data_IF_403131048292
#
_entry.id   IF_403131048292
#
_cell.length_a   1.000
_cell.length_b   1.000
_cell.length_c   1.000
_cell.angle_alpha   90.00
_cell.angle_beta   90.00
_cell.angle_gamma   90.00
#
_symmetry.space_group_name_H-M   'P 1'
#
loop_
_entity.id
_entity.type
_entity.pdbx_description
1 polymer ?
#
# COMPACT_ATOMS: atom_id res chain seq x y z
N UNK A 1 1.30 -38.90 8.46
CA UNK A 1 1.10 -37.73 9.82
C UNK A 1 1.30 -38.71 11.09
N UNK A 2 2.35 -38.10 11.62
CA UNK A 2 2.87 -38.55 13.10
C UNK A 2 2.53 -37.37 14.22
N UNK A 3 1.63 -38.17 15.92
CA UNK A 3 1.66 -37.10 16.05
C UNK A 3 1.39 -37.78 17.62
N UNK A 4 2.02 -37.42 18.66
CA UNK A 4 1.87 -37.72 19.80
C UNK A 4 1.81 -36.65 20.47
N UNK A 5 1.35 -36.96 21.36
CA UNK A 5 0.74 -35.79 23.00
C UNK A 5 0.89 -36.47 23.98
N UNK A 6 1.52 -36.00 25.04
CA UNK A 6 2.20 -36.26 26.53
C UNK A 6 1.59 -34.86 27.16
N UNK A 7 1.45 -35.66 28.82
CA UNK A 7 1.20 -34.54 30.32
C UNK A 7 2.24 -34.91 30.77
N UNK A 8 3.16 -33.72 31.00
CA UNK A 8 4.27 -33.93 31.52
C UNK A 8 4.59 -32.92 32.26
N UNK A 9 5.17 -32.19 33.60
CA UNK A 9 5.80 -31.60 34.20
C UNK A 9 4.61 -30.01 34.56
N UNK A 10 3.15 -30.57 34.44
CA UNK A 10 1.52 -29.83 34.89
C UNK A 10 1.28 -29.14 33.55
N UNK A 11 1.56 -29.51 32.42
CA UNK A 11 1.05 -29.69 30.73
C UNK A 11 1.17 -30.02 29.87
N UNK A 12 0.49 -30.20 28.83
CA UNK A 12 0.25 -31.15 27.58
C UNK A 12 1.43 -30.41 26.96
N UNK A 13 2.36 -31.39 25.93
CA UNK A 13 3.32 -31.68 24.79
C UNK A 13 2.69 -32.25 23.63
N UNK A 14 3.04 -31.77 22.68
CA UNK A 14 2.53 -31.97 21.26
C UNK A 14 4.08 -32.27 20.50
N UNK A 15 3.93 -33.25 19.60
CA UNK A 15 5.02 -32.92 18.34
C UNK A 15 3.56 -33.17 17.31
N UNK A 16 4.22 -32.91 16.22
CA UNK A 16 3.59 -33.03 15.18
C UNK A 16 4.36 -33.31 13.59
N UNK A 17 4.56 -33.91 12.92
CA UNK A 17 5.00 -34.06 11.61
C UNK A 17 3.99 -34.71 10.65
N UNK A 18 3.47 -33.79 9.70
CA UNK A 18 2.67 -34.08 8.71
C UNK A 18 2.73 -33.35 7.70
N UNK A 19 2.21 -33.25 6.14
CA UNK A 19 2.60 -32.32 4.77
C UNK A 19 2.22 -30.90 5.30
N UNK A 20 1.32 -30.78 6.52
CA UNK A 20 1.11 -29.27 6.64
C UNK A 20 1.66 -28.50 7.54
N UNK A 21 2.03 -29.39 8.51
CA UNK A 21 2.53 -28.64 10.04
C UNK A 21 3.29 -29.48 10.27
N UNK A 22 4.37 -29.12 10.84
CA UNK A 22 5.83 -29.67 11.43
C UNK A 22 6.40 -28.87 12.93
N UNK A 23 6.75 -29.23 14.15
CA UNK A 23 7.04 -29.21 15.07
C UNK A 23 6.43 -29.12 16.34
N UNK A 24 6.58 -28.40 17.31
CA UNK A 24 6.16 -28.72 18.85
C UNK A 24 5.14 -28.25 19.67
N UNK A 25 4.67 -28.34 20.06
CA UNK A 25 3.32 -27.48 20.66
C UNK A 25 3.51 -27.85 22.57
N UNK A 26 3.30 -26.79 23.53
CA UNK A 26 3.29 -27.00 24.51
C UNK A 26 1.86 -26.21 25.04
N UNK A 27 1.18 -26.45 26.24
CA UNK A 27 -0.04 -26.85 26.79
C UNK A 27 0.08 -26.12 28.62
N UNK A 28 0.45 -25.52 28.97
CA UNK A 28 0.40 -25.42 30.54
C UNK A 28 -0.30 -25.33 30.96
N UNK A 29 -0.96 -25.59 32.55
CA UNK A 29 -2.01 -25.51 33.77
C UNK A 29 -2.19 -24.09 33.53
N UNK A 30 -1.35 -23.51 33.70
CA UNK A 30 -1.20 -21.68 33.65
C UNK A 30 -2.07 -21.15 32.28
N UNK A 31 -2.69 -22.51 31.62
CA UNK A 31 -3.24 -21.17 30.03
C UNK A 31 -2.23 -20.52 29.61
N UNK A 32 -0.89 -21.53 29.21
CA UNK A 32 0.70 -21.12 28.38
C UNK A 32 0.27 -21.72 27.07
N UNK A 33 0.52 -21.15 25.84
CA UNK A 33 0.36 -22.02 24.78
C UNK A 33 2.06 -21.29 23.91
N UNK A 34 2.56 -22.44 23.98
CA UNK A 34 4.12 -22.32 23.30
C UNK A 34 3.82 -23.22 21.74
N UNK A 35 4.18 -22.18 20.75
CA UNK A 35 4.06 -23.38 19.18
C UNK A 35 5.52 -22.84 18.76
N UNK A 36 6.43 -23.77 18.54
CA UNK A 36 7.49 -23.97 17.46
C UNK A 36 7.44 -24.68 16.70
N UNK A 37 7.04 -24.16 15.37
CA UNK A 37 6.98 -24.96 14.22
C UNK A 37 7.58 -24.92 13.08
N UNK A 38 8.24 -25.75 12.63
CA UNK A 38 9.71 -25.72 11.19
C UNK A 38 8.71 -25.47 10.15
N UNK A 39 7.02 -25.83 10.17
CA UNK A 39 6.61 -25.47 9.13
C UNK A 39 5.02 -25.41 9.38
N UNK A 40 4.15 -24.55 8.53
CA UNK A 40 2.84 -24.32 8.89
C UNK A 40 2.68 -24.29 7.12
N UNK A 41 1.47 -24.85 6.99
CA UNK A 41 0.97 -24.77 5.45
C UNK A 41 -0.64 -24.81 6.17
N UNK A 42 -1.16 -23.26 5.42
CA UNK A 42 -2.69 -23.00 6.13
C UNK A 42 -3.20 -22.91 4.91
N UNK A 43 -4.25 -23.71 4.23
CA UNK A 43 -5.57 -23.44 2.76
C UNK A 43 -6.60 -23.68 3.42
N UNK A 44 -7.63 -22.66 3.04
CA UNK A 44 -8.45 -22.08 3.39
C UNK A 44 -9.52 -22.50 2.26
N UNK A 45 -10.02 -23.44 1.43
CA UNK A 45 -10.83 -23.50 0.14
C UNK A 45 -11.99 -22.71 0.34
N UNK A 46 -12.56 -21.93 1.37
CA UNK A 46 -13.95 -21.46 1.28
C UNK A 46 -12.78 -19.69 0.97
N UNK A 47 -12.28 -19.39 1.46
CA UNK A 47 -11.76 -17.87 0.52
C UNK A 47 -11.59 -18.00 -0.65
N UNK A 48 -11.20 -19.06 -1.57
CA UNK A 48 -11.45 -18.49 -2.89
C UNK A 48 -12.56 -18.84 -3.58
N UNK A 49 -13.72 -19.03 -3.08
CA UNK A 49 -14.93 -18.86 -3.02
C UNK A 49 -15.68 -17.34 -3.16
N UNK A 50 -15.14 -16.79 -1.80
CA UNK A 50 -15.35 -15.53 -1.42
C UNK A 50 -14.41 -14.76 -2.10
N UNK A 51 -13.59 -14.91 -3.05
CA UNK A 51 -12.61 -14.17 -3.94
C UNK A 51 -13.49 -13.84 -4.87
N UNK A 52 -13.71 -15.12 -5.62
CA UNK A 52 -14.61 -15.08 -6.86
C UNK A 52 -16.02 -14.35 -7.21
N UNK A 53 -16.61 -13.97 -5.93
CA UNK A 53 -17.76 -13.05 -5.83
C UNK A 53 -17.37 -11.99 -5.66
N UNK A 54 -15.99 -11.82 -5.84
CA UNK A 54 -15.64 -10.22 -6.39
C UNK A 54 -16.08 -9.18 -4.44
N UNK A 55 -16.62 -10.20 -3.67
CA UNK A 55 -16.51 -9.77 -2.21
C UNK A 55 -15.12 -9.60 -1.65
N UNK A 56 -14.24 -8.54 -2.01
CA UNK A 56 -13.32 -8.31 -1.41
C UNK A 56 -13.14 -8.49 0.17
N UNK A 57 -12.71 -9.30 0.98
CA UNK A 57 -12.86 -9.52 2.18
C UNK A 57 -12.44 -8.16 3.51
N UNK A 58 -12.29 -7.66 2.69
CA UNK A 58 -11.30 -5.92 3.53
C UNK A 58 -12.40 -5.18 2.95
N UNK A 59 -13.19 -5.27 2.00
CA UNK A 59 -13.68 -3.94 1.75
C UNK A 59 -15.36 -3.81 1.77
N UNK A 60 -16.16 -4.35 2.01
CA UNK A 60 -17.37 -4.51 2.68
C UNK A 60 -17.33 -4.11 4.15
N UNK A 61 -17.44 -2.99 4.04
CA UNK A 61 -17.67 -2.54 5.33
C UNK A 61 -19.19 -2.84 5.23
N UNK A 62 -20.12 -3.28 6.50
CA UNK A 62 -21.36 -3.68 7.07
C UNK A 62 -21.64 -3.51 8.10
N UNK A 63 -21.93 -1.63 7.87
CA UNK A 63 -22.84 -1.23 9.54
C UNK A 63 -23.51 -2.16 10.61
N UNK A 64 -24.21 -2.98 9.66
CA UNK A 64 -25.20 -3.36 9.97
C UNK A 64 -24.87 -4.48 10.78
N UNK A 65 -23.84 -4.90 10.65
CA UNK A 65 -22.95 -6.09 11.15
C UNK A 65 -23.26 -5.99 12.75
N UNK A 66 -23.24 -6.90 13.69
CA UNK A 66 -23.23 -6.22 15.00
C UNK A 66 -21.69 -5.99 15.44
N UNK A 67 -21.20 -5.26 16.51
CA UNK A 67 -19.93 -4.89 16.90
C UNK A 67 -18.80 -6.12 17.56
N UNK A 68 -19.48 -6.61 17.95
CA UNK A 68 -18.90 -7.95 18.62
C UNK A 68 -19.83 -9.48 17.57
N UNK A 69 -19.11 -10.13 17.32
CA UNK A 69 -19.94 -11.75 16.63
C UNK A 69 -19.81 -12.57 17.70
N UNK A 70 -20.20 -13.99 17.60
CA UNK A 70 -20.71 -14.74 19.00
C UNK A 70 -19.14 -15.64 18.30
N UNK A 71 -18.34 -16.06 17.54
CA UNK A 71 -16.86 -16.16 17.08
C UNK A 71 -16.16 -15.16 17.52
N UNK A 72 -16.56 -13.80 17.70
CA UNK A 72 -15.18 -12.88 18.15
C UNK A 72 -15.46 -13.32 19.70
N UNK A 73 -16.27 -13.58 20.66
CA UNK A 73 -16.31 -13.17 22.06
C UNK A 73 -15.64 -14.90 22.19
N UNK A 74 -16.00 -16.33 21.33
CA UNK A 74 -15.54 -16.94 21.51
C UNK A 74 -14.26 -17.33 21.38
N UNK A 75 -13.43 -16.99 20.44
CA UNK A 75 -12.19 -16.95 20.13
C UNK A 75 -11.09 -16.52 21.43
N UNK A 76 -11.98 -14.85 21.41
CA UNK A 76 -11.38 -13.62 22.76
C UNK A 76 -11.42 -14.95 24.15
N UNK A 77 -12.47 -15.82 24.27
CA UNK A 77 -12.48 -16.15 25.50
C UNK A 77 -11.27 -17.29 25.65
N UNK A 78 -11.31 -17.75 24.37
CA UNK A 78 -10.54 -19.41 24.60
C UNK A 78 -8.80 -19.33 24.34
N UNK A 79 -8.49 -18.05 23.43
CA UNK A 79 -7.25 -17.96 23.30
C UNK A 79 -6.02 -17.69 24.44
N UNK A 80 -5.51 -18.54 25.00
CA UNK A 80 -4.33 -18.21 26.00
C UNK A 80 -3.10 -17.27 25.71
N UNK A 81 -2.87 -16.90 26.59
CA UNK A 81 -1.26 -16.34 26.65
C UNK A 81 -0.61 -17.17 25.60
N UNK A 82 0.00 -16.54 23.95
CA UNK A 82 0.71 -18.09 23.34
C UNK A 82 1.51 -16.86 22.60
N UNK A 83 2.97 -18.27 22.48
CA UNK A 83 4.04 -17.58 22.46
C UNK A 83 4.12 -18.49 20.95
N UNK A 84 4.52 -17.92 19.52
CA UNK A 84 4.31 -18.62 18.37
C UNK A 84 5.96 -18.28 17.84
N UNK A 85 5.67 -19.45 16.96
CA UNK A 85 7.52 -19.68 16.46
C UNK A 85 7.09 -20.13 15.28
N UNK A 86 6.86 -19.88 13.64
CA UNK A 86 7.12 -20.38 12.72
C UNK A 86 8.36 -19.94 11.61
N UNK A 87 9.30 -21.30 11.51
CA UNK A 87 10.18 -21.15 10.86
C UNK A 87 10.10 -21.02 8.77
N UNK A 88 9.37 -21.75 8.75
CA UNK A 88 8.23 -21.44 7.12
C UNK A 88 6.71 -21.73 7.32
N UNK A 89 6.07 -20.28 6.91
CA UNK A 89 4.83 -20.38 6.68
C UNK A 89 4.16 -20.17 5.91
N UNK A 90 3.33 -20.51 4.96
CA UNK A 90 2.82 -20.68 3.63
C UNK A 90 1.09 -20.30 3.85
N UNK A 91 0.41 -19.55 3.42
CA UNK A 91 -1.09 -19.23 3.47
C UNK A 91 -1.81 -18.71 2.42
N UNK A 92 -2.54 -19.52 2.23
CA UNK A 92 -3.15 -19.57 0.46
C UNK A 92 -2.47 -20.16 -0.55
N UNK A 93 -0.94 -20.48 -0.37
CA UNK A 93 -0.11 -21.13 -1.26
C UNK A 93 1.10 -19.85 -1.61
N UNK A 94 0.35 -18.64 -0.34
CA UNK A 94 1.82 -17.59 -0.85
C UNK A 94 2.77 -17.74 0.44
N UNK A 95 3.79 -17.31 -0.02
CA UNK A 95 4.89 -17.93 1.30
C UNK A 95 5.13 -16.52 1.81
N UNK A 96 4.61 -16.55 3.14
CA UNK A 96 4.27 -15.54 4.30
C UNK A 96 5.83 -15.68 5.13
N UNK A 97 6.74 -16.81 5.20
CA UNK A 97 8.46 -16.81 5.58
C UNK A 97 8.20 -17.16 6.91
N UNK A 98 8.81 -16.53 8.20
CA UNK A 98 9.21 -16.30 9.41
C UNK A 98 8.07 -15.85 10.23
N UNK A 99 7.60 -16.15 11.08
CA UNK A 99 6.63 -15.52 12.40
C UNK A 99 7.59 -15.54 13.18
N UNK A 100 7.35 -14.61 14.21
CA UNK A 100 7.62 -14.66 15.80
C UNK A 100 6.39 -13.54 16.74
N UNK A 101 5.47 -14.54 16.84
CA UNK A 101 4.06 -13.71 18.15
C UNK A 101 4.33 -14.22 19.52
N UNK A 102 3.80 -13.11 20.03
CA UNK A 102 3.81 -12.73 21.87
C UNK A 102 2.60 -12.54 22.14
N UNK A 103 1.50 -12.73 22.39
CA UNK A 103 0.62 -12.29 22.53
C UNK A 103 0.01 -12.93 24.62
N UNK A 104 -0.38 -12.00 25.25
CA UNK A 104 -1.00 -11.95 26.25
C UNK A 104 -2.21 -11.60 27.23
N UNK A 105 -3.05 -12.23 27.43
CA UNK A 105 -4.63 -11.78 27.73
C UNK A 105 -3.95 -10.41 29.31
N UNK A 106 -4.90 -9.13 29.11
CA UNK A 106 -4.45 -8.47 29.86
C UNK A 106 -6.03 -8.07 30.09
N UNK A 107 -6.98 -8.96 31.17
CA UNK A 107 -8.09 -8.77 31.60
C UNK A 107 -9.03 -8.86 30.27
N UNK A 108 -9.76 -8.00 29.63
CA UNK A 108 -10.87 -7.43 28.53
C UNK A 108 -10.06 -7.42 27.05
N UNK A 109 -8.20 -6.99 27.07
CA UNK A 109 -7.81 -7.08 25.89
C UNK A 109 -6.68 -8.32 25.54
N UNK A 110 -6.50 -9.17 25.00
CA UNK A 110 -5.50 -9.64 24.03
C UNK A 110 -4.33 -8.29 23.58
N UNK A 111 -3.20 -8.80 24.34
CA UNK A 111 -1.62 -7.69 23.88
C UNK A 111 -1.10 -8.34 22.75
N UNK A 112 -0.94 -8.17 21.58
CA UNK A 112 0.35 -8.49 20.75
C UNK A 112 1.65 -7.81 21.48
N UNK A 113 2.02 -8.34 22.14
CA UNK A 113 3.51 -7.58 22.50
C UNK A 113 4.77 -7.59 21.22
N UNK A 114 4.65 -8.39 20.98
CA UNK A 114 5.09 -8.56 19.28
C UNK A 114 4.48 -9.51 18.11
N UNK A 115 4.37 -8.56 16.74
CA UNK A 115 3.99 -9.96 15.62
C UNK A 115 5.11 -9.02 14.96
N UNK A 116 6.47 -10.46 14.59
CA UNK A 116 6.85 -10.01 13.40
C UNK A 116 7.33 -11.17 12.47
N UNK A 117 7.27 -10.74 10.89
CA UNK A 117 6.91 -11.38 10.37
C UNK A 117 7.97 -11.17 9.08
N UNK A 118 9.32 -12.05 8.77
CA UNK A 118 10.06 -11.75 7.75
C UNK A 118 9.96 -12.66 7.18
N UNK A 119 10.01 -12.79 5.29
CA UNK A 119 10.34 -12.82 3.74
C UNK A 119 10.85 -12.04 2.95
N UNK A 120 12.34 -13.18 2.75
CA UNK A 120 12.61 -12.67 1.98
C UNK A 120 13.89 -11.12 2.78
N UNK A 121 13.78 -10.28 1.84
CA UNK A 121 14.37 -8.72 1.93
C UNK A 121 12.95 -7.86 2.64
N UNK A 122 11.78 -8.60 3.18
CA UNK A 122 10.69 -8.01 3.82
C UNK A 122 10.82 -8.56 5.26
N UNK A 123 10.26 -6.93 6.35
CA UNK A 123 10.31 -6.70 7.47
C UNK A 123 8.87 -6.45 7.83
N UNK A 124 7.99 -7.29 9.03
CA UNK A 124 6.88 -6.70 8.89
C UNK A 124 6.93 -6.65 10.85
N UNK A 125 6.75 -5.72 11.60
CA UNK A 125 6.51 -5.84 13.13
C UNK A 125 4.81 -4.90 13.23
N UNK A 126 4.42 -5.88 13.97
CA UNK A 126 3.43 -5.57 14.48
C UNK A 126 2.85 -5.46 16.38
N UNK A 127 2.79 -4.30 16.56
CA UNK A 127 2.62 -4.48 17.99
C UNK A 127 1.17 -3.70 18.54
N UNK A 128 0.29 -4.33 19.38
CA UNK A 128 -1.08 -3.45 19.59
C UNK A 128 -1.73 -4.10 20.59
N UNK A 129 -3.72 -4.31 20.42
CA UNK A 129 -4.00 -4.80 21.54
C UNK A 129 -5.69 -4.69 21.16
N UNK A 130 -6.26 -5.90 21.07
CA UNK A 130 -7.48 -6.12 20.88
C UNK A 130 -8.41 -6.16 22.28
N UNK A 131 -9.34 -5.11 22.38
CA UNK A 131 -10.52 -5.40 23.57
C UNK A 131 -11.59 -6.14 22.82
N UNK A 132 -12.24 -6.95 24.04
CA UNK A 132 -13.66 -7.18 23.86
C UNK A 132 -14.58 -7.04 25.15
N UNK A 133 -14.77 -6.11 25.12
CA UNK A 133 -15.96 -5.86 26.53
C UNK A 133 -17.33 -5.59 25.99
N UNK A 134 -17.99 -6.33 26.52
CA UNK A 134 -19.93 -6.10 26.49
C UNK A 134 -19.99 -5.97 24.47
N UNK A 135 -20.52 -4.99 24.68
CA UNK A 135 -20.74 -4.54 23.16
C UNK A 135 -19.43 -3.85 22.37
N UNK A 136 -18.02 -3.51 23.36
CA UNK A 136 -17.05 -3.03 22.72
C UNK A 136 -16.16 -4.25 21.53
N UNK A 137 -16.26 -3.76 20.94
CA UNK A 137 -14.29 -4.54 20.38
C UNK A 137 -14.16 -3.42 19.30
N UNK A 138 -12.71 -3.40 19.68
CA UNK A 138 -11.78 -2.15 19.38
C UNK A 138 -10.29 -2.71 19.06
N UNK A 139 -9.93 -2.54 18.16
CA UNK A 139 -8.30 -3.13 17.57
C UNK A 139 -7.67 -1.52 17.69
N UNK A 140 -6.00 -2.10 18.32
CA UNK A 140 -5.06 -0.95 18.02
C UNK A 140 -3.68 -1.36 18.15
N UNK A 141 -3.32 -1.15 16.27
CA UNK A 141 -2.14 -1.86 15.97
C UNK A 141 -0.97 -0.83 15.72
N UNK A 142 0.25 -0.73 16.08
CA UNK A 142 1.50 -0.04 15.19
C UNK A 142 1.93 -1.26 14.65
N UNK A 143 2.06 -0.69 12.92
CA UNK A 143 2.61 -1.26 12.05
C UNK A 143 3.50 -0.92 11.71
N UNK A 144 4.47 -1.58 11.57
CA UNK A 144 6.16 -1.24 10.32
C UNK A 144 6.36 -2.34 9.70
N UNK A 145 6.69 -1.70 8.30
CA UNK A 145 7.24 -2.36 7.38
C UNK A 145 8.12 -1.53 6.69
N UNK A 146 9.24 -2.80 6.34
CA UNK A 146 9.77 -2.76 5.19
C UNK A 146 10.48 -3.11 4.35
N UNK A 147 10.98 -3.17 3.25
CA UNK A 147 12.00 -4.28 2.56
C UNK A 147 12.97 -3.43 1.44
N UNK A 148 13.52 -4.07 0.87
CA UNK A 148 14.27 -3.91 0.02
C UNK A 148 13.82 -3.20 -1.85
N UNK A 149 12.90 -3.98 -1.93
CA UNK A 149 12.14 -4.34 -2.83
C UNK A 149 10.51 -4.38 -2.83
N UNK A 150 9.64 -3.21 -3.26
CA UNK A 150 8.00 -3.05 -3.18
C UNK A 150 7.23 -4.15 -4.28
N UNK A 151 8.41 -4.66 -5.44
CA UNK A 151 7.78 -5.60 -6.16
C UNK A 151 7.77 -6.78 -5.76
N UNK A 152 8.79 -7.00 -5.34
CA UNK A 152 8.60 -8.44 -4.20
C UNK A 152 7.79 -9.21 -3.35
N UNK A 153 7.70 -8.10 -2.66
CA UNK A 153 6.22 -8.04 -1.48
C UNK A 153 5.02 -8.34 -2.05
N UNK A 154 4.81 -7.21 -3.26
CA UNK A 154 3.22 -6.89 -3.86
C UNK A 154 3.10 -8.40 -4.75
N UNK A 155 4.29 -8.68 -5.75
CA UNK A 155 4.05 -9.79 -6.28
C UNK A 155 3.71 -11.67 -5.64
N UNK A 156 4.04 -11.39 -4.14
CA UNK A 156 4.11 -12.53 -3.12
C UNK A 156 2.68 -12.72 -2.60
N UNK A 157 1.92 -11.77 -2.65
CA UNK A 157 0.30 -11.76 -2.91
C UNK A 157 -0.61 -11.59 -3.74
N UNK A 158 -0.21 -11.78 -5.14
CA UNK A 158 -0.49 -11.62 -6.27
C UNK A 158 -1.28 -10.04 -6.60
N UNK A 159 -0.34 -9.38 -6.10
CA UNK A 159 -1.04 -7.60 -5.84
C UNK A 159 0.33 -6.72 -6.93
N UNK A 160 -0.46 -6.28 -7.76
CA UNK A 160 0.69 -5.40 -8.78
C UNK A 160 0.99 -3.93 -8.74
N UNK A 161 1.44 -3.29 -8.44
CA UNK A 161 1.57 -1.71 -8.29
C UNK A 161 2.52 -1.27 -9.33
N UNK A 162 1.85 0.21 -10.01
CA UNK A 162 2.50 0.89 -10.56
C UNK A 162 4.00 1.85 -9.98
N UNK A 163 4.02 1.70 -9.55
CA UNK A 163 5.50 1.47 -8.11
C UNK A 163 6.45 0.78 -8.46
N UNK A 164 7.54 0.37 -8.37
CA UNK A 164 8.11 -0.60 -8.34
C UNK A 164 10.03 -0.80 -8.64
N UNK A 165 9.93 -1.60 -8.42
CA UNK A 165 11.73 -1.73 -7.63
C UNK A 165 12.48 -1.03 -6.58
N UNK A 166 11.06 -0.59 -5.69
CA UNK A 166 11.63 0.80 -4.32
C UNK A 166 11.82 0.11 -3.17
N UNK A 167 12.72 0.31 -2.43
CA UNK A 167 13.25 -0.04 -1.52
C UNK A 167 12.33 1.05 -0.18
N UNK A 168 11.44 0.53 0.45
CA UNK A 168 10.44 0.99 1.23
C UNK A 168 10.12 0.82 2.74
N UNK A 169 9.65 1.79 3.72
CA UNK A 169 9.42 2.17 4.88
C UNK A 169 8.35 2.74 5.02
N UNK A 170 7.67 1.80 6.03
CA UNK A 170 5.97 2.50 6.37
C UNK A 170 5.75 2.66 7.89
N UNK A 171 5.21 3.30 8.45
CA UNK A 171 4.96 3.29 10.02
C UNK A 171 3.72 3.29 9.75
N UNK A 172 2.80 2.93 10.75
CA UNK A 172 1.36 3.25 10.56
C UNK A 172 0.78 3.32 12.27
N UNK A 173 0.18 3.82 12.55
CA UNK A 173 -0.40 3.59 14.17
C UNK A 173 -2.34 3.50 13.57
N UNK A 174 -3.04 2.53 14.14
CA UNK A 174 -4.25 2.72 13.42
C UNK A 174 -5.18 2.23 14.56
N UNK A 175 -6.32 2.84 14.66
CA UNK A 175 -7.44 2.45 15.76
C UNK A 175 -8.67 2.00 14.71
N UNK A 176 -9.60 0.84 15.07
CA UNK A 176 -11.22 0.97 14.46
C UNK A 176 -11.86 0.37 15.70
N UNK A 177 -13.19 -0.16 15.38
CA UNK A 177 -14.08 -1.02 15.64
C UNK A 177 -14.13 -2.06 15.40
N UNK A 178 -13.96 -3.26 15.70
CA UNK A 178 -13.84 -4.72 15.03
C UNK A 178 -12.78 -5.57 15.98
N UNK A 179 -12.47 -6.89 15.34
CA UNK A 179 -11.45 -7.25 15.52
C UNK A 179 -10.52 -6.91 14.57
N UNK A 180 -9.03 -7.84 14.90
CA UNK A 180 -7.89 -7.74 14.00
C UNK A 180 -8.13 -7.98 12.51
N UNK A 181 -8.56 -9.24 12.19
CA UNK A 181 -9.42 -9.35 11.18
C UNK A 181 -10.66 -8.75 10.69
N UNK A 182 -11.20 -8.02 11.14
CA UNK A 182 -12.78 -7.32 10.45
C UNK A 182 -12.72 -5.84 10.92
N UNK A 183 -11.64 -4.71 9.97
CA UNK A 183 -11.98 -3.76 9.97
C UNK A 183 -13.06 -3.04 9.20
N UNK A 184 -13.49 -1.98 10.44
CA UNK A 184 -14.63 -1.39 9.94
C UNK A 184 -14.48 -0.15 9.40
N UNK A 185 -13.85 0.16 8.02
CA UNK A 185 -13.32 1.21 7.43
C UNK A 185 -13.86 2.46 8.10
N UNK A 186 -14.82 2.84 8.04
CA UNK A 186 -15.83 4.03 8.32
C UNK A 186 -15.18 4.24 10.09
N UNK A 187 -14.89 3.26 10.84
CA UNK A 187 -14.47 3.57 11.98
C UNK A 187 -12.35 4.02 12.13
N UNK A 188 -12.13 3.37 11.12
CA UNK A 188 -10.63 4.07 11.45
C UNK A 188 -10.35 5.14 11.73
N UNK A 189 -9.36 5.42 12.43
CA UNK A 189 -8.74 6.48 12.75
C UNK A 189 -7.11 6.18 13.00
N UNK A 190 -6.03 6.86 12.69
CA UNK A 190 -4.79 7.14 12.89
C UNK A 190 -4.08 8.00 11.40
N UNK A 191 -2.42 7.64 12.19
CA UNK A 191 -1.85 8.46 10.93
C UNK A 191 -0.90 7.34 10.51
N UNK A 192 -0.13 7.87 9.68
CA UNK A 192 0.66 7.14 8.46
C UNK A 192 2.13 7.62 8.22
N UNK A 193 3.23 7.17 7.82
CA UNK A 193 4.10 7.81 7.08
C UNK A 193 4.52 6.84 6.42
N UNK A 194 5.17 7.21 4.86
CA UNK A 194 5.89 6.08 3.84
C UNK A 194 7.01 6.68 3.09
N UNK A 195 7.90 6.44 3.09
CA UNK A 195 9.05 6.32 2.75
C UNK A 195 9.14 5.22 1.30
N UNK A 196 9.49 5.74 -0.53
CA UNK A 196 9.98 4.55 -0.80
C UNK A 196 11.29 5.38 -1.32
N UNK A 197 12.16 5.10 -1.23
CA UNK A 197 13.73 5.10 -2.24
C UNK A 197 13.61 5.29 -3.62
N UNK A 198 15.18 5.13 -4.59
CA UNK A 198 15.03 4.93 -5.52
C UNK A 198 13.77 3.69 -6.30
N UNK A 199 13.52 3.90 -7.74
CA UNK A 199 12.26 3.19 -8.18
C UNK A 199 11.66 3.75 -9.47
N UNK A 200 11.14 2.76 -9.72
CA UNK A 200 10.26 3.37 -11.36
C UNK A 200 8.85 3.18 -11.27
N UNK A 201 8.15 3.92 -11.97
CA UNK A 201 6.80 4.47 -11.49
C UNK A 201 6.83 3.88 -13.48
N UNK A 202 6.03 2.42 -13.69
CA UNK A 202 6.00 1.43 -14.91
C UNK A 202 4.24 1.43 -15.33
N UNK A 203 4.23 1.94 -16.25
CA UNK A 203 2.63 1.17 -16.87
C UNK A 203 2.50 -0.30 -17.08
N UNK A 204 1.90 -0.34 -15.98
CA UNK A 204 1.49 -1.77 -15.66
C UNK A 204 -0.58 -2.00 -15.84
N UNK A 205 -0.53 -1.91 -17.11
CA UNK A 205 -1.99 -2.26 -17.74
C UNK A 205 -2.37 -3.54 -17.46
N UNK A 206 -3.31 -3.73 -16.66
CA UNK A 206 -4.01 -4.85 -16.31
C UNK A 206 -3.50 -5.19 -14.86
N UNK A 207 -3.14 -4.66 -13.57
CA UNK A 207 -3.09 -5.14 -12.52
C UNK A 207 -4.18 -5.57 -11.67
N UNK A 208 -4.17 -6.81 -10.83
CA UNK A 208 -4.67 -7.68 -10.56
C UNK A 208 -5.40 -6.76 -9.51
N UNK A 209 -6.92 -7.39 -9.50
CA UNK A 209 -8.33 -6.38 -8.68
C UNK A 209 -8.07 -6.45 -6.96
N UNK A 210 -6.98 -6.94 -6.42
CA UNK A 210 -6.86 -7.36 -5.08
C UNK A 210 -6.45 -6.65 -3.76
N UNK A 211 -5.98 -5.41 -4.22
CA UNK A 211 -5.41 -4.56 -3.91
C UNK A 211 -5.72 -3.41 -4.05
N UNK A 212 -6.59 -2.96 -4.67
CA UNK A 212 -7.20 -1.64 -5.31
C UNK A 212 -7.26 -0.36 -4.50
N UNK A 213 -6.17 0.09 -3.83
CA UNK A 213 -6.15 1.40 -3.06
C UNK A 213 -6.17 2.70 -3.81
N UNK A 214 -5.68 2.45 -5.22
CA UNK A 214 -4.40 3.94 -5.77
C UNK A 214 -4.16 3.19 -7.39
N UNK A 215 -5.20 3.08 -8.31
CA UNK A 215 -4.88 3.29 -9.61
C UNK A 215 -3.74 4.54 -10.32
N UNK A 216 -2.34 4.54 -9.50
CA UNK A 216 -1.69 5.84 -9.71
C UNK A 216 -1.57 5.78 -11.28
N UNK A 217 -2.13 4.46 -12.23
CA UNK A 217 -1.69 4.33 -13.40
C UNK A 217 -2.70 5.49 -14.55
N UNK A 218 -4.03 5.33 -13.38
CA UNK A 218 -4.86 6.61 -14.31
C UNK A 218 -4.91 7.91 -14.69
N UNK A 219 -3.80 8.33 -13.24
CA UNK A 219 -3.47 10.08 -13.40
C UNK A 219 -2.29 10.16 -13.53
N UNK A 220 -1.09 9.19 -14.19
CA UNK A 220 -0.14 8.95 -14.96
C UNK A 220 -0.58 9.02 -16.44
N UNK A 221 -1.44 8.13 -17.28
CA UNK A 221 -1.87 8.28 -18.68
C UNK A 221 -2.44 9.76 -18.86
N UNK A 222 -3.32 9.74 -18.29
CA UNK A 222 -3.39 11.40 -18.78
C UNK A 222 -2.41 12.85 -18.91
N UNK A 223 -1.58 12.42 -18.20
CA UNK A 223 -0.80 12.88 -17.87
C UNK A 223 0.59 12.97 -19.32
N UNK A 224 0.44 11.44 -19.38
CA UNK A 224 1.40 10.73 -20.59
C UNK A 224 1.18 11.79 -22.07
N UNK A 225 -0.20 11.95 -22.02
CA UNK A 225 -0.77 12.36 -23.11
C UNK A 225 -0.33 13.70 -23.67
N UNK A 226 0.60 14.30 -22.42
CA UNK A 226 1.63 15.31 -22.64
C UNK A 226 2.66 15.15 -22.52
N UNK A 227 3.26 13.92 -22.39
CA UNK A 227 4.62 13.83 -22.16
C UNK A 227 4.96 12.36 -22.70
N UNK A 228 4.27 12.25 -23.64
CA UNK A 228 4.44 10.45 -24.19
C UNK A 228 6.04 9.72 -24.18
N UNK A 229 6.59 10.39 -24.50
CA UNK A 229 8.11 9.91 -24.38
C UNK A 229 8.68 9.91 -23.36
N UNK A 230 8.64 10.11 -22.13
CA UNK A 230 8.49 10.15 -20.98
C UNK A 230 8.45 9.06 -19.93
N UNK A 231 7.10 9.03 -20.65
CA UNK A 231 6.02 7.66 -20.13
C UNK A 231 5.98 6.15 -20.62
N UNK A 232 6.24 6.26 -21.95
CA UNK A 232 6.28 4.75 -22.29
C UNK A 232 7.23 3.84 -21.95
N UNK A 233 8.47 4.17 -21.05
CA UNK A 233 9.30 3.16 -20.77
C UNK A 233 9.34 3.25 -19.31
N UNK A 234 8.05 4.35 -18.73
CA UNK A 234 8.61 4.06 -17.03
C UNK A 234 9.02 5.41 -16.84
N UNK A 235 8.74 5.92 -15.43
CA UNK A 235 9.23 7.17 -15.17
C UNK A 235 10.07 6.61 -13.73
N UNK A 236 11.54 6.94 -14.07
CA UNK A 236 12.45 6.60 -13.03
C UNK A 236 12.29 8.03 -11.63
N UNK A 237 12.28 7.51 -10.47
CA UNK A 237 12.39 8.18 -9.58
C UNK A 237 12.91 8.09 -8.09
N UNK A 238 13.47 9.09 -7.34
CA UNK A 238 15.13 9.35 -6.59
C UNK A 238 14.15 9.08 -5.05
N UNK A 239 13.03 9.33 -4.79
CA UNK A 239 12.20 9.15 -3.54
C UNK A 239 10.34 9.24 -3.58
N UNK A 240 9.95 9.03 -2.94
CA UNK A 240 8.61 9.33 -2.54
C UNK A 240 8.19 9.41 -1.25
N UNK A 241 7.81 10.53 -0.73
CA UNK A 241 7.91 10.52 0.95
C UNK A 241 5.99 11.15 1.14
N UNK A 242 5.60 10.89 2.25
CA UNK A 242 4.42 11.57 2.45
C UNK A 242 3.90 11.24 3.92
N UNK A 243 3.02 12.18 4.73
CA UNK A 243 2.50 11.67 5.80
C UNK A 243 0.68 12.12 5.82
N UNK A 244 0.20 11.13 6.38
CA UNK A 244 -1.37 11.25 6.51
C UNK A 244 -1.92 10.46 7.80
N UNK A 245 -3.65 11.14 7.48
CA UNK A 245 -4.29 11.23 8.83
C UNK A 245 -5.19 10.83 8.22
N UNK A 246 -6.12 9.63 9.33
CA UNK A 246 -6.81 9.31 8.74
C UNK A 246 -8.02 9.03 10.13
N UNK A 247 -9.19 9.69 9.74
CA UNK A 247 -10.45 10.01 11.01
C UNK A 247 -11.38 9.53 10.02
N UNK A 248 -12.36 8.87 10.88
CA UNK A 248 -13.70 7.74 10.39
C UNK A 248 -13.35 7.37 9.01
N UNK A 249 -12.47 6.58 8.98
CA UNK A 249 -12.20 5.98 7.32
C UNK A 249 -11.83 7.35 6.17
N UNK A 250 -11.92 9.00 6.83
CA UNK A 250 -11.15 9.42 5.35
C UNK A 250 -9.34 9.56 5.47
N UNK A 251 -8.87 9.49 5.01
CA UNK A 251 -7.41 9.40 4.77
C UNK A 251 -6.97 11.18 4.16
N UNK A 252 -6.79 11.80 5.06
CA UNK A 252 -6.00 13.10 4.50
C UNK A 252 -4.38 13.38 4.44
N UNK A 253 -4.15 13.54 3.45
CA UNK A 253 -2.49 14.41 3.25
C UNK A 253 -2.09 15.46 2.72
N UNK A 254 -1.23 16.20 2.80
CA UNK A 254 -1.22 17.61 1.93
C UNK A 254 0.60 17.84 1.72
N UNK A 255 1.20 16.57 1.94
CA UNK A 255 2.87 16.29 2.10
C UNK A 255 3.29 14.97 0.97
N UNK A 256 2.12 14.66 0.22
CA UNK A 256 3.07 13.52 -0.85
C UNK A 256 4.20 14.25 -1.71
N UNK A 257 4.95 13.73 -1.81
CA UNK A 257 5.92 14.05 -2.81
C UNK A 257 6.52 12.97 -2.97
N UNK A 258 6.75 13.33 -4.65
CA UNK A 258 8.17 12.28 -5.94
C UNK A 258 8.85 13.26 -6.03
N UNK A 259 10.22 12.96 -5.95
CA UNK A 259 11.47 13.60 -6.62
C UNK A 259 11.90 12.63 -7.72
N UNK A 260 11.26 12.91 -9.16
CA UNK A 260 11.91 12.25 -10.42
C UNK A 260 12.53 12.61 -11.02
N UNK A 261 13.42 11.96 -12.03
CA UNK A 261 14.29 12.58 -12.81
C UNK A 261 13.11 13.60 -13.81
N UNK A 262 12.00 13.25 -13.98
CA UNK A 262 11.31 14.39 -15.32
C UNK A 262 10.85 15.25 -14.40
N UNK A 263 11.33 15.50 -12.93
CA UNK A 263 10.56 16.72 -12.31
C UNK A 263 9.87 16.39 -11.10
N UNK A 264 9.69 17.29 -10.44
CA UNK A 264 9.25 17.07 -8.73
C UNK A 264 7.60 16.99 -9.08
N UNK A 265 6.50 16.01 -8.26
CA UNK A 265 5.10 16.06 -7.72
C UNK A 265 4.74 16.24 -6.47
N UNK A 266 3.68 17.29 -6.33
CA UNK A 266 3.18 17.05 -5.25
C UNK A 266 1.96 16.73 -5.23
N UNK A 267 1.25 15.71 -4.32
CA UNK A 267 0.09 15.57 -4.00
C UNK A 267 -0.96 15.87 -2.68
N UNK A 268 -1.75 16.74 -2.62
CA UNK A 268 -2.79 17.21 -1.90
C UNK A 268 -4.34 16.44 -2.08
N UNK A 269 -4.79 16.17 -0.31
CA UNK A 269 -6.39 16.05 -0.82
C UNK A 269 -6.61 14.95 0.37
N UNK A 270 -7.93 14.52 -0.47
CA UNK A 270 -8.35 12.85 0.42
C UNK A 270 -8.76 11.84 -0.05
N UNK A 271 -8.98 10.29 0.56
CA UNK A 271 -9.53 9.58 -0.04
C UNK A 271 -10.45 9.22 0.83
N UNK A 272 -12.13 8.48 0.44
CA UNK A 272 -12.51 7.91 1.41
C UNK A 272 -12.71 6.74 1.36
N UNK A 273 -12.31 5.75 2.26
CA UNK A 273 -11.91 4.57 2.31
C UNK A 273 -13.33 3.75 1.95
N UNK A 274 -14.10 3.98 3.12
CA UNK A 274 -15.29 3.26 2.72
C UNK A 274 -16.37 2.94 1.61
N UNK A 275 -16.33 4.47 0.79
CA UNK A 275 -16.85 5.16 -0.26
C UNK A 275 -15.79 4.28 -1.61
N UNK A 276 -14.44 3.99 -1.13
CA UNK A 276 -13.27 4.21 -2.17
C UNK A 276 -13.14 4.84 -3.15
N UNK A 277 -13.05 6.27 -2.80
CA UNK A 277 -13.44 7.67 -3.75
C UNK A 277 -12.20 8.69 -3.56
N UNK A 278 -11.29 9.82 -4.29
CA UNK A 278 -10.88 9.99 -3.95
C UNK A 278 -10.91 11.40 -4.87
N UNK A 279 -10.41 12.60 -3.91
CA UNK A 279 -10.39 14.15 -4.44
C UNK A 279 -8.84 14.81 -3.98
N UNK A 280 -8.19 14.74 -4.98
CA UNK A 280 -6.87 15.13 -4.33
C UNK A 280 -6.49 16.32 -5.62
N UNK A 281 -5.79 16.95 -5.77
CA UNK A 281 -4.93 18.22 -6.14
C UNK A 281 -3.57 17.62 -6.89
N UNK A 282 -2.92 17.33 -7.78
CA UNK A 282 -1.31 16.80 -8.27
C UNK A 282 -1.32 18.39 -9.02
N UNK A 283 0.22 18.80 -7.86
CA UNK A 283 1.09 19.72 -8.69
C UNK A 283 1.95 19.30 -9.32
N UNK A 284 2.37 19.68 -10.61
CA UNK A 284 4.25 18.68 -11.33
C UNK A 284 4.67 19.86 -11.53
N UNK A 285 5.93 19.74 -11.51
CA UNK A 285 7.08 20.72 -11.70
C UNK A 285 8.03 20.20 -12.64
N UNK A 286 8.06 20.27 -13.98
CA UNK A 286 9.28 19.47 -14.86
C UNK A 286 10.77 20.10 -14.33
N UNK A 287 11.73 19.26 -14.57
CA UNK A 287 12.98 19.47 -14.58
C UNK A 287 13.57 20.13 -15.76
N UNK A 288 13.85 21.34 -15.56
CA UNK A 288 14.45 22.03 -17.18
C UNK A 288 15.81 21.72 -17.39
N UNK A 289 16.26 21.01 -16.02
CA UNK A 289 17.90 20.84 -16.80
C UNK A 289 17.99 19.19 -17.12
N UNK A 290 17.24 18.54 -17.06
CA UNK A 290 17.03 17.40 -17.44
C UNK A 290 17.39 17.09 -19.43
N UNK A 291 17.22 18.13 -20.03
CA UNK A 291 17.36 17.75 -21.32
C UNK A 291 15.47 17.52 -22.23
N UNK A 292 14.76 17.91 -21.44
CA UNK A 292 13.56 17.21 -21.95
C UNK A 292 12.64 18.49 -22.57
N UNK A 293 12.75 18.80 -23.97
CA UNK A 293 12.63 19.92 -24.72
C UNK A 293 10.64 20.09 -24.01
N UNK A 294 10.40 21.18 -23.27
CA UNK A 294 9.36 21.22 -23.22
C UNK A 294 9.03 22.88 -24.14
N UNK A 295 8.02 21.94 -25.20
CA UNK A 295 7.27 22.82 -26.36
C UNK A 295 5.84 22.26 -26.38
N UNK A 296 4.64 22.54 -25.90
CA UNK A 296 3.30 22.56 -26.07
C UNK A 296 2.60 24.04 -26.56
N UNK A 297 3.09 24.10 -27.99
CA UNK A 297 1.96 24.39 -29.11
C UNK A 297 1.60 23.14 -29.50
N UNK A 298 0.25 23.75 -29.43
CA UNK A 298 -1.14 22.55 -30.52
C UNK A 298 -1.57 21.63 -29.23
N UNK A 299 -2.98 22.12 -28.87
CA UNK A 299 -4.27 21.17 -28.94
C UNK A 299 -5.72 21.83 -28.86
N UNK A 300 -5.43 22.68 -30.24
CA UNK A 300 -7.04 22.79 -30.80
C UNK A 300 -7.59 22.37 -32.04
N UNK A 301 -6.70 22.10 -33.00
CA UNK A 301 -7.04 20.96 -34.02
C UNK A 301 -5.83 20.37 -34.61
N UNK A 302 -5.77 19.32 -35.41
CA UNK A 302 -4.87 18.53 -36.00
C UNK A 302 -4.77 19.60 -37.44
N UNK A 303 -5.56 20.41 -37.80
CA UNK A 303 -5.85 20.96 -39.02
C UNK A 303 -4.78 22.64 -38.98
N UNK A 304 -4.56 22.91 -37.90
CA UNK A 304 -3.76 24.16 -37.24
C UNK A 304 -2.17 23.51 -37.34
N UNK A 305 -1.62 22.30 -36.92
CA UNK A 305 -0.39 22.84 -36.77
C UNK A 305 0.91 23.37 -37.30
N UNK A 306 0.34 22.87 -38.73
CA UNK A 306 1.74 22.44 -39.78
C UNK A 306 1.79 24.50 -40.16
N UNK A 307 1.07 25.50 -39.57
CA UNK A 307 1.52 26.95 -39.80
C UNK A 307 2.50 27.48 -38.69
N UNK A 308 2.28 27.46 -37.42
CA UNK A 308 2.99 28.09 -36.36
C UNK A 308 4.68 27.62 -36.74
N UNK A 309 4.83 26.36 -37.11
CA UNK A 309 6.36 26.37 -37.22
C UNK A 309 6.96 26.74 -38.17
N UNK A 310 7.00 27.75 -38.84
CA UNK A 310 7.87 28.46 -40.32
C UNK A 310 7.60 29.56 -39.62
N UNK A 311 7.40 30.25 -38.58
CA UNK A 311 7.99 31.76 -38.33
C UNK A 311 8.21 32.04 -37.18
N UNK A 312 8.56 30.79 -36.26
CA UNK A 312 9.08 31.13 -34.24
C UNK A 312 11.12 30.79 -34.67
N UNK A 313 11.51 30.66 -36.26
CA UNK A 313 13.21 30.90 -36.17
C UNK A 313 13.85 31.59 -36.34
N UNK A 314 13.65 32.86 -36.34
CA UNK A 314 14.19 34.13 -36.26
C UNK A 314 14.36 35.23 -35.68
N UNK A 315 13.62 35.32 -34.69
CA UNK A 315 13.30 36.58 -33.71
C UNK A 315 13.21 36.54 -32.04
N UNK A 316 13.42 35.00 -31.57
CA UNK A 316 13.38 35.46 -29.83
C UNK A 316 14.07 33.95 -29.41
N UNK A 317 15.51 33.71 -28.97
CA UNK A 317 16.06 33.09 -27.95
C UNK A 317 15.26 32.45 -26.82
N UNK A 318 14.77 33.15 -26.63
CA UNK A 318 13.47 32.81 -25.40
C UNK A 318 12.47 32.13 -25.45
N UNK A 319 12.08 31.09 -25.49
CA UNK A 319 11.16 29.71 -25.51
C UNK A 319 10.33 30.06 -24.36
N UNK A 320 8.98 29.79 -24.09
CA UNK A 320 8.09 29.85 -23.49
C UNK A 320 7.82 27.89 -22.98
N UNK A 321 8.28 28.13 -21.94
CA UNK A 321 8.68 26.61 -21.19
C UNK A 321 7.41 26.78 -19.89
N UNK A 322 7.07 25.08 -19.85
CA UNK A 322 5.88 24.96 -19.02
C UNK A 322 6.27 24.63 -17.72
N UNK A 323 6.20 25.32 -16.64
CA UNK A 323 7.11 25.77 -15.35
C UNK A 323 5.93 25.17 -14.37
N UNK A 324 5.15 24.66 -13.99
CA UNK A 324 4.41 23.72 -13.66
C UNK A 324 2.78 23.45 -13.93
N UNK A 325 2.37 22.13 -13.97
CA UNK A 325 0.56 21.67 -14.17
C UNK A 325 -0.03 21.32 -12.84
N UNK A 326 -1.38 21.79 -12.92
CA UNK A 326 -1.90 21.20 -11.86
C UNK A 326 -3.13 20.91 -12.07
N UNK A 327 -3.19 19.03 -11.50
CA UNK A 327 -4.24 18.54 -12.23
C UNK A 327 -5.20 18.28 -11.03
N UNK A 328 -6.91 17.92 -11.34
CA UNK A 328 -7.26 17.52 -10.40
C UNK A 328 -7.77 15.46 -10.19
N UNK A 329 -7.80 15.29 -9.49
CA UNK A 329 -7.98 13.65 -9.20
C UNK A 329 -9.13 13.55 -8.93
N UNK A 330 -10.00 13.16 -8.86
CA UNK A 330 -11.86 12.39 -8.97
C UNK A 330 -12.20 11.07 -8.94
N UNK A 331 -13.18 10.82 -8.32
CA UNK A 331 -13.94 9.32 -8.57
C UNK A 331 -13.23 8.08 -7.98
N UNK A 332 -13.56 7.11 -8.38
CA UNK A 332 -13.43 5.61 -7.75
C UNK A 332 -11.48 5.76 -7.72
N UNK A 333 -10.99 5.13 -6.38
CA UNK A 333 -9.62 4.64 -5.93
C UNK A 333 -8.90 4.06 -7.09
N UNK A 334 -9.68 3.25 -8.23
CA UNK A 334 -9.25 1.88 -8.76
C UNK A 334 -9.25 2.44 -10.09
N UNK A 335 -9.86 3.76 -10.37
CA UNK A 335 -10.20 4.10 -11.94
C UNK A 335 -10.91 5.94 -12.11
N UNK A 336 -9.55 6.86 -10.88
CA UNK A 336 -10.06 8.33 -10.86
C UNK A 336 -10.28 9.35 -12.18
N UNK A 337 -11.06 9.69 -12.18
CA UNK A 337 -10.74 10.78 -13.52
C UNK A 337 -9.72 11.91 -13.24
N UNK A 338 -8.78 12.06 -14.34
CA UNK A 338 -7.97 13.06 -13.82
C UNK A 338 -8.36 14.47 -15.03
N UNK A 339 -7.84 16.15 -14.69
CA UNK A 339 -8.30 16.62 -15.62
C UNK A 339 -7.08 17.91 -14.76
N UNK A 340 -6.76 18.69 -15.89
CA UNK A 340 -5.94 19.88 -15.99
C UNK A 340 -6.92 20.87 -15.50
N UNK A 341 -6.23 21.72 -14.45
CA UNK A 341 -6.76 22.50 -13.54
C UNK A 341 -6.22 24.23 -14.38
N UNK A 342 -4.90 24.10 -14.17
CA UNK A 342 -4.09 25.03 -14.76
C UNK A 342 -2.81 24.61 -15.15
N UNK A 343 -2.19 25.73 -16.09
CA UNK A 343 -0.46 25.44 -16.53
C UNK A 343 0.10 27.00 -16.37
N UNK A 344 0.79 26.74 -15.16
CA UNK A 344 2.08 27.96 -15.63
C UNK A 344 3.20 28.09 -16.54
N UNK A 345 3.49 29.32 -17.19
CA UNK A 345 4.41 29.31 -18.13
C UNK A 345 5.59 29.89 -17.69
N UNK A 346 6.68 30.38 -18.53
CA UNK A 346 7.95 30.71 -17.86
C UNK A 346 8.96 31.18 -19.27
N UNK A 347 9.57 32.22 -19.10
CA UNK A 347 10.52 32.78 -20.17
C UNK A 347 12.19 31.86 -20.00
N UNK A 348 12.18 30.40 -21.12
CA UNK A 348 13.26 30.27 -20.57
C UNK A 348 14.80 30.71 -22.24
N UNK A 349 15.62 31.03 -21.18
CA UNK A 349 17.07 31.19 -22.44
C UNK A 349 17.65 30.58 -23.00
N UNK A 350 17.72 29.79 -24.02
CA UNK A 350 18.78 28.97 -24.71
C UNK A 350 20.21 28.88 -24.20
N UNK A 351 20.65 28.12 -23.29
CA UNK A 351 22.66 28.03 -23.34
C UNK A 351 23.19 28.37 -24.99
N UNK A 352 23.96 28.96 -24.99
CA UNK A 352 24.74 29.35 -26.13
C UNK A 352 25.18 27.97 -26.90
N UNK A 353 25.59 27.28 -26.36
CA UNK A 353 26.54 25.49 -26.62
C UNK A 353 25.39 25.21 -27.37
N UNK A 354 23.96 25.10 -27.12
CA UNK A 354 23.06 24.08 -28.23
C UNK A 354 22.63 24.97 -29.12
N UNK A 355 23.53 26.57 -29.67
CA UNK A 355 23.37 27.15 -30.78
C UNK A 355 24.24 26.42 -31.64
N UNK A 356 24.98 25.75 -31.26
CA UNK A 356 25.62 25.22 -31.92
C UNK A 356 25.36 23.74 -32.90
N UNK A 357 24.84 23.21 -32.61
CA UNK A 357 24.27 22.19 -33.51
C UNK A 357 23.21 22.49 -34.34
N UNK A 358 23.69 22.76 -35.57
CA UNK A 358 23.22 23.26 -36.69
C UNK A 358 24.08 22.90 -38.10
#
# INVERSE_FOLDING_TARGET
MDFDARYKKGGWQFSLDSQEAKGEASYSDNNELHLALNRLHIYVPELDVLAEEDESIITQDNPQAPPVTDFERSLFKVLPDTQLTIDNFWFQGYKVGKVDMDVERSGNKLVWNKLNLSSGTNQVNIDGNWLVSGDQNKTKVNFKVKGENNSDLMERFGITSGIQRAPFEMDAKLDWEGAPWSMRLSTVNGEMDTKLGKGVISDVSGAARLLGLFSLDSIIRKMQLDFTDVFDKGMAFNSITGTGKIRDGVFVTNDIMMDAVAGEMRIKGLAELPTQTVDAEVSFTPDMTSGIPIITAFAVTPQTALVVLAVTTVISPVVEVVTQVNYSVKGPLDSPTVSEISRSKGEYKLPEDLKQEK
#
